data_IF_685732240557
#
_entry.id   IF_685732240557
#
_cell.length_a   1.000
_cell.length_b   1.000
_cell.length_c   1.000
_cell.angle_alpha   90.00
_cell.angle_beta   90.00
_cell.angle_gamma   90.00
#
_symmetry.space_group_name_H-M   'P 1'
#
loop_
_entity.id
_entity.type
_entity.pdbx_description
1 polymer ?
#
# COMPACT_ATOMS: atom_id res chain seq x y z
N UNK A 1 -2.71 -25.00 18.28
CA UNK A 1 -3.96 -24.92 18.24
C UNK A 1 -3.87 -23.95 17.05
N UNK A 2 -5.38 -23.71 15.86
CA UNK A 2 -4.61 -23.20 14.79
C UNK A 2 -5.61 -21.70 15.38
N UNK A 3 -4.42 -20.38 14.84
CA UNK A 3 -4.68 -19.03 15.44
C UNK A 3 -5.57 -18.27 14.27
N UNK A 4 -5.76 -18.95 13.35
CA UNK A 4 -6.97 -18.99 12.38
C UNK A 4 -8.32 -19.82 12.06
N UNK A 5 -9.17 -19.42 11.50
CA UNK A 5 -10.16 -20.43 10.99
C UNK A 5 -9.31 -21.05 9.60
N UNK A 6 -9.66 -22.80 9.67
CA UNK A 6 -9.26 -22.68 8.38
C UNK A 6 -9.54 -22.75 6.90
N UNK A 7 -11.21 -22.45 7.11
CA UNK A 7 -11.17 -22.08 5.39
C UNK A 7 -11.16 -23.06 4.22
N UNK A 8 -11.34 -24.46 4.37
CA UNK A 8 -11.29 -25.75 4.35
C UNK A 8 -10.00 -25.47 3.01
N UNK A 9 -8.59 -25.03 3.66
CA UNK A 9 -7.30 -25.14 3.14
C UNK A 9 -6.80 -25.06 3.62
N UNK A 10 -5.13 -25.62 2.99
CA UNK A 10 -3.92 -25.71 3.48
C UNK A 10 -3.09 -24.58 4.10
N UNK A 11 -2.68 -24.16 4.89
CA UNK A 11 -2.07 -23.32 5.81
C UNK A 11 -1.33 -22.05 4.42
N UNK A 12 -1.28 -22.59 3.31
CA UNK A 12 0.09 -22.04 2.30
C UNK A 12 -1.20 -21.26 1.87
N UNK A 13 -1.68 -22.16 1.08
CA UNK A 13 -3.32 -21.58 0.40
C UNK A 13 -3.93 -20.32 1.06
N UNK A 14 -4.03 -21.02 2.59
CA UNK A 14 -4.91 -19.65 3.31
C UNK A 14 -4.55 -18.52 3.45
N UNK A 15 -2.68 -18.90 3.71
CA UNK A 15 -2.31 -17.25 3.67
C UNK A 15 -2.13 -16.49 2.77
N UNK A 16 -2.02 -17.32 1.46
CA UNK A 16 -2.02 -16.27 0.20
C UNK A 16 -3.51 -15.56 0.15
N UNK A 17 -4.31 -16.31 0.11
CA UNK A 17 -5.73 -15.69 0.08
C UNK A 17 -5.57 -14.69 0.89
N UNK A 18 -5.73 -14.60 2.74
CA UNK A 18 -5.50 -13.76 3.60
C UNK A 18 -4.89 -12.53 3.23
N UNK A 19 -3.68 -12.49 2.62
CA UNK A 19 -3.14 -11.43 1.93
C UNK A 19 -3.18 -11.06 0.91
N UNK A 20 -3.96 -11.43 -0.18
CA UNK A 20 -4.64 -11.12 -1.22
C UNK A 20 -5.63 -9.88 -0.76
N UNK A 21 -6.65 -10.65 0.01
CA UNK A 21 -7.87 -10.17 0.11
C UNK A 21 -7.12 -8.66 1.27
N UNK A 22 -6.38 -8.76 2.09
CA UNK A 22 -6.27 -7.52 2.87
C UNK A 22 -5.57 -6.81 2.27
N UNK A 23 -4.76 -6.76 1.17
CA UNK A 23 -4.32 -5.84 0.16
C UNK A 23 -5.23 -5.59 -0.57
N UNK A 24 -5.92 -6.29 -0.79
CA UNK A 24 -7.63 -5.63 -1.65
C UNK A 24 -8.28 -4.95 -0.89
N UNK A 25 -8.59 -5.01 0.31
CA UNK A 25 -9.14 -4.27 0.99
C UNK A 25 -8.37 -2.70 1.67
N UNK A 26 -7.45 -2.73 1.40
CA UNK A 26 -6.63 -1.66 2.05
C UNK A 26 -6.21 -0.56 1.06
N UNK A 27 -6.65 -1.65 0.20
CA UNK A 27 -5.94 -0.39 -1.83
C UNK A 27 -7.60 0.08 -1.97
N UNK A 28 -8.75 -1.07 -2.24
CA UNK A 28 -9.76 -0.10 -2.52
C UNK A 28 -10.69 0.23 -1.63
N UNK A 29 -10.64 0.02 -0.26
CA UNK A 29 -11.21 0.78 0.95
C UNK A 29 -12.74 -0.30 1.23
N UNK A 30 -12.56 -0.88 0.05
CA UNK A 30 -13.88 -2.23 0.42
C UNK A 30 -13.92 -2.91 -0.30
N UNK A 31 -14.27 -4.66 0.38
CA UNK A 31 -14.38 -5.75 -1.03
C UNK A 31 -15.79 -6.59 -0.38
N UNK A 32 -16.48 -7.20 -1.18
CA UNK A 32 -17.28 -8.21 -0.89
C UNK A 32 -16.92 -9.30 -0.52
N UNK A 33 -17.09 -10.14 0.06
CA UNK A 33 -16.40 -11.62 0.26
C UNK A 33 -17.38 -12.55 1.27
N UNK A 34 -17.15 -13.60 1.78
CA UNK A 34 -17.82 -14.65 2.69
C UNK A 34 -17.25 -14.46 4.22
N UNK A 35 -18.58 -14.22 4.81
CA UNK A 35 -18.74 -14.28 6.38
C UNK A 35 -17.27 -14.12 6.82
N UNK A 36 -16.85 -15.85 6.67
CA UNK A 36 -16.25 -16.44 6.75
C UNK A 36 -15.00 -15.71 6.84
N UNK A 37 -14.10 -15.29 5.78
CA UNK A 37 -13.22 -14.65 5.28
C UNK A 37 -13.29 -13.22 5.40
N UNK A 38 -14.34 -12.41 5.86
CA UNK A 38 -14.30 -11.62 6.26
C UNK A 38 -13.86 -11.57 7.86
N UNK A 39 -14.34 -12.20 8.69
CA UNK A 39 -13.86 -12.17 10.09
C UNK A 39 -12.19 -12.33 9.99
N UNK A 40 -11.53 -12.85 9.40
CA UNK A 40 -10.33 -13.10 9.45
C UNK A 40 -9.40 -12.13 8.68
N UNK A 41 -10.02 -11.71 7.52
CA UNK A 41 -9.56 -10.05 6.76
C UNK A 41 -9.46 -8.99 7.76
N UNK A 42 -10.45 -9.39 8.69
CA UNK A 42 -10.56 -8.04 9.57
C UNK A 42 -9.39 -8.04 10.81
N UNK A 43 -9.23 -8.99 11.58
CA UNK A 43 -8.58 -9.10 12.34
C UNK A 43 -6.63 -8.73 12.48
N UNK A 44 -6.85 -8.92 10.97
CA UNK A 44 -5.48 -8.86 10.02
C UNK A 44 -5.45 -7.51 9.70
N UNK A 45 -6.27 -6.61 9.04
CA UNK A 45 -6.24 -5.52 8.62
C UNK A 45 -6.42 -4.39 10.07
N UNK A 46 -6.93 -4.47 10.82
CA UNK A 46 -7.02 -3.75 12.07
C UNK A 46 -6.00 -3.79 12.78
N UNK A 47 -5.47 -4.96 13.10
CA UNK A 47 -3.71 -4.99 13.35
C UNK A 47 -2.77 -4.63 12.35
N UNK A 48 -2.91 -4.49 11.54
CA UNK A 48 -2.17 -3.54 11.26
C UNK A 48 -2.23 -2.22 10.42
N UNK A 49 -3.44 -1.76 10.42
CA UNK A 49 -4.01 -0.06 11.21
C UNK A 49 -3.69 0.34 11.90
N UNK A 50 -4.04 -0.57 13.29
CA UNK A 50 -3.03 -0.02 14.36
C UNK A 50 -1.51 -0.09 14.87
N UNK A 51 -0.95 -0.69 13.71
CA UNK A 51 0.58 -0.87 13.70
C UNK A 51 0.99 0.57 12.89
N UNK A 52 0.31 0.82 11.71
CA UNK A 52 0.65 1.82 10.82
C UNK A 52 0.44 3.04 11.82
N UNK A 53 -1.25 3.89 12.32
CA UNK A 53 -1.39 4.50 13.47
C UNK A 53 -0.33 4.98 14.69
N UNK A 54 -0.09 4.19 15.37
CA UNK A 54 1.33 3.84 16.30
C UNK A 54 2.08 4.25 15.76
N UNK A 55 2.77 4.74 14.56
CA UNK A 55 4.19 4.50 14.23
C UNK A 55 4.19 5.73 13.01
N UNK A 56 2.80 6.31 12.69
CA UNK A 56 2.63 7.36 11.85
C UNK A 56 3.70 8.63 11.51
N UNK A 57 4.09 8.65 12.76
CA UNK A 57 4.95 10.02 12.98
C UNK A 57 6.06 10.06 13.05
N UNK A 58 6.98 8.52 13.59
CA UNK A 58 8.38 8.06 13.93
C UNK A 58 9.17 8.27 12.84
N UNK A 59 9.38 9.29 12.30
CA UNK A 59 10.34 9.41 11.14
C UNK A 59 10.79 11.00 11.51
N UNK A 60 12.54 10.68 11.04
CA UNK A 60 13.13 11.62 10.57
C UNK A 60 12.97 12.41 9.01
N UNK A 61 13.10 13.78 8.61
CA UNK A 61 13.47 14.14 7.62
C UNK A 61 15.31 14.74 7.00
N UNK A 62 15.73 13.60 6.56
CA UNK A 62 17.27 14.08 6.26
C UNK A 62 16.98 14.42 4.35
N UNK A 63 17.87 16.05 4.53
CA UNK A 63 18.26 16.38 3.03
C UNK A 63 19.05 15.81 2.52
N UNK A 64 19.42 14.94 1.11
CA UNK A 64 20.03 14.88 0.47
C UNK A 64 20.53 15.61 -0.61
N UNK A 65 21.94 15.70 -0.84
CA UNK A 65 21.86 16.72 -2.24
C UNK A 65 21.79 15.48 -3.37
N UNK A 66 21.03 15.63 -4.26
CA UNK A 66 21.03 14.92 -5.53
C UNK A 66 21.41 15.40 -6.88
N UNK A 67 22.47 14.98 -7.60
CA UNK A 67 22.38 15.34 -8.78
C UNK A 67 21.53 14.96 -9.94
N UNK A 68 20.89 16.10 -10.41
CA UNK A 68 19.86 15.94 -11.37
C UNK A 68 20.06 16.40 -12.49
N UNK A 69 19.45 15.99 -13.63
CA UNK A 69 20.26 16.40 -15.67
C UNK A 69 19.01 17.50 -15.48
N UNK A 70 19.79 18.78 -15.46
CA UNK A 70 19.13 20.43 -15.85
C UNK A 70 18.13 19.80 -17.04
N UNK A 71 17.05 20.01 -17.43
CA UNK A 71 15.73 19.72 -18.32
C UNK A 71 15.61 20.89 -18.91
N UNK A 72 15.41 21.24 -19.74
CA UNK A 72 14.67 22.29 -20.87
C UNK A 72 13.32 22.24 -20.69
N UNK A 73 12.23 23.08 -21.78
CA UNK A 73 10.99 23.60 -21.32
C UNK A 73 10.33 22.19 -21.60
N UNK A 74 11.06 21.32 -22.94
CA UNK A 74 10.23 20.05 -23.70
C UNK A 74 10.79 19.31 -23.17
N UNK A 75 11.30 18.74 -21.82
CA UNK A 75 11.58 18.12 -20.81
C UNK A 75 13.16 17.04 -21.70
N UNK A 76 13.50 16.89 -22.49
CA UNK A 76 15.09 16.91 -22.96
C UNK A 76 16.20 17.35 -21.77
N UNK A 77 17.13 16.36 -21.89
CA UNK A 77 17.96 17.01 -21.33
C UNK A 77 19.35 18.27 -21.61
N UNK A 78 19.93 18.96 -21.13
CA UNK A 78 20.26 20.07 -21.49
C UNK A 78 21.96 19.58 -21.80
N UNK A 79 22.33 19.72 -22.84
CA UNK A 79 24.12 19.14 -23.36
C UNK A 79 23.95 20.43 -23.65
N UNK A 80 25.66 20.73 -22.82
CA UNK A 80 26.59 21.85 -23.12
C UNK A 80 27.71 20.84 -23.56
N UNK A 81 28.82 21.81 -25.08
CA UNK A 81 29.80 21.28 -25.23
C UNK A 81 30.86 21.74 -24.38
N UNK A 82 31.58 20.71 -23.78
CA UNK A 82 33.11 20.75 -22.80
C UNK A 82 33.83 19.75 -24.06
N UNK A 83 35.18 20.67 -24.09
CA UNK A 83 35.87 19.83 -25.05
C UNK A 83 35.39 19.50 -26.58
N UNK A 84 34.75 19.75 -26.96
CA UNK A 84 34.29 19.14 -28.24
C UNK A 84 33.36 17.91 -28.12
N UNK A 85 33.30 17.68 -26.74
CA UNK A 85 32.25 16.50 -26.43
C UNK A 85 31.03 17.04 -25.99
N UNK A 86 29.39 16.29 -26.48
CA UNK A 86 28.22 17.04 -25.42
C UNK A 86 28.01 15.99 -24.10
N UNK A 87 28.08 17.03 -23.28
CA UNK A 87 28.13 16.42 -21.66
C UNK A 87 26.84 16.86 -21.35
N UNK A 88 26.03 16.17 -20.58
CA UNK A 88 24.93 16.28 -19.91
C UNK A 88 25.13 17.19 -18.28
N UNK A 89 24.12 18.99 -18.07
CA UNK A 89 24.15 19.71 -17.08
C UNK A 89 23.53 19.27 -16.18
N UNK A 90 24.67 18.80 -15.05
CA UNK A 90 23.69 18.22 -14.15
C UNK A 90 23.55 19.19 -12.61
N UNK A 91 22.15 19.77 -12.20
CA UNK A 91 21.89 20.73 -11.09
C UNK A 91 22.24 20.04 -10.01
N UNK A 92 22.67 20.31 -8.56
CA UNK A 92 22.51 19.65 -7.27
C UNK A 92 21.19 20.40 -6.65
N UNK A 93 19.61 19.28 -6.64
CA UNK A 93 18.83 19.65 -5.88
C UNK A 93 18.97 18.83 -4.80
N UNK A 94 18.68 19.95 -4.10
CA UNK A 94 18.29 19.06 -2.27
C UNK A 94 16.83 18.79 -2.62
N UNK A 95 16.63 17.63 -2.00
CA UNK A 95 15.37 16.44 -1.52
C UNK A 95 15.30 16.26 -0.25
N UNK A 96 14.47 16.52 0.64
CA UNK A 96 13.91 15.68 1.20
C UNK A 96 13.23 14.51 1.32
N UNK A 97 13.96 13.16 2.32
CA UNK A 97 13.92 11.99 2.11
C UNK A 97 13.33 11.67 3.47
N UNK A 98 12.59 11.10 3.66
CA UNK A 98 11.71 10.68 4.54
C UNK A 98 12.67 9.29 5.54
N UNK A 99 13.13 9.26 6.06
CA UNK A 99 13.64 8.15 7.25
C UNK A 99 13.16 7.77 8.34
N UNK A 100 12.62 6.16 8.37
CA UNK A 100 12.12 5.48 9.13
C UNK A 100 12.91 5.28 10.29
N UNK A 101 12.50 5.82 11.65
CA UNK A 101 13.27 5.54 12.95
C UNK A 101 12.88 3.59 13.07
N UNK A 102 14.09 3.11 14.08
CA UNK A 102 14.14 1.81 14.27
C UNK A 102 12.60 1.14 14.12
N UNK A 103 11.84 1.71 14.96
CA UNK A 103 10.03 1.09 15.01
C UNK A 103 9.12 0.82 14.09
N UNK A 104 9.16 2.21 13.40
CA UNK A 104 8.40 2.61 11.93
C UNK A 104 9.30 1.72 11.10
N UNK A 105 10.43 1.23 10.66
CA UNK A 105 10.93 0.65 9.86
C UNK A 105 10.56 -0.80 10.60
N UNK A 106 10.28 -1.96 11.73
CA UNK A 106 10.33 -2.49 12.08
C UNK A 106 8.63 -2.69 11.32
N UNK A 107 7.90 -1.52 11.88
CA UNK A 107 6.09 -2.28 11.14
C UNK A 107 6.36 -2.08 9.90
N UNK A 108 7.40 -1.28 8.96
CA UNK A 108 6.83 -1.17 7.41
C UNK A 108 7.02 -2.79 7.17
N UNK A 109 8.35 -3.44 7.63
CA UNK A 109 8.79 -4.81 7.34
C UNK A 109 7.75 -5.89 7.57
N UNK A 110 6.81 -5.63 8.36
CA UNK A 110 5.87 -6.66 9.50
C UNK A 110 4.45 -6.39 8.43
N UNK A 111 4.24 -5.11 7.78
CA UNK A 111 3.13 -4.43 6.60
C UNK A 111 3.35 -5.48 5.33
N UNK A 112 4.90 -5.07 5.11
CA UNK A 112 5.19 -5.58 3.74
C UNK A 112 5.46 -7.14 3.30
N UNK A 113 5.49 -8.21 4.78
CA UNK A 113 5.27 -9.26 4.57
C UNK A 113 4.01 -10.40 4.32
N UNK A 114 3.14 -8.65 4.57
CA UNK A 114 1.45 -9.39 4.34
C UNK A 114 1.25 -9.16 2.76
N UNK A 115 2.01 -7.69 2.32
CA UNK A 115 1.08 -6.98 1.07
C UNK A 115 2.17 -7.57 -0.08
N UNK A 116 0.82 -7.56 -1.18
CA UNK A 116 1.18 -8.42 -2.85
C UNK A 116 1.35 -7.45 -2.99
N UNK A 117 2.27 -6.78 -4.00
CA UNK A 117 2.31 -5.57 -4.89
C UNK A 117 0.91 -5.32 -6.00
N UNK A 118 1.00 -4.63 -6.03
CA UNK A 118 -0.02 -3.79 -6.55
C UNK A 118 -0.05 -2.63 -7.87
N UNK A 119 -0.70 -3.08 -8.73
CA UNK A 119 -0.16 -1.93 -10.38
C UNK A 119 -1.36 -1.73 -10.36
N UNK A 120 -1.74 0.11 -10.57
CA UNK A 120 -2.27 1.02 -10.67
C UNK A 120 -2.32 0.90 -12.15
N UNK A 121 -3.18 0.66 -12.83
CA UNK A 121 -3.47 1.16 -14.76
C UNK A 121 -4.40 2.70 -14.80
N UNK A 122 -3.99 3.37 -15.54
CA UNK A 122 -4.71 4.73 -15.54
C UNK A 122 -5.84 4.63 -16.25
N UNK A 123 -7.40 4.92 -15.97
CA UNK A 123 -8.76 4.90 -16.92
C UNK A 123 -8.35 5.47 -17.92
N UNK A 124 -7.70 7.01 -17.82
CA UNK A 124 -7.32 7.51 -18.82
C UNK A 124 -6.55 7.61 -19.92
N UNK A 125 -5.66 6.32 -19.75
CA UNK A 125 -4.80 5.85 -20.85
C UNK A 125 -4.62 4.32 -20.87
N UNK A 126 -5.58 3.90 -20.78
CA UNK A 126 -5.80 2.15 -21.22
C UNK A 126 -4.38 1.85 -21.98
N UNK A 127 -4.29 1.28 -22.34
CA UNK A 127 -3.42 0.24 -23.22
C UNK A 127 -2.03 0.82 -23.43
N UNK A 128 -1.47 1.76 -22.58
CA UNK A 128 0.00 2.03 -22.41
C UNK A 128 0.98 1.73 -21.42
N UNK A 129 1.49 0.45 -21.56
CA UNK A 129 1.85 0.04 -20.25
C UNK A 129 2.96 1.23 -19.56
N UNK A 130 3.56 2.32 -19.71
CA UNK A 130 4.49 3.04 -19.77
C UNK A 130 3.67 3.94 -18.47
N UNK A 131 2.09 3.74 -18.81
CA UNK A 131 1.56 4.50 -17.73
C UNK A 131 1.42 3.83 -16.24
N UNK A 132 1.51 2.36 -16.32
CA UNK A 132 1.09 1.50 -14.73
C UNK A 132 1.84 1.68 -13.88
N UNK A 133 1.18 1.92 -12.75
CA UNK A 133 2.14 2.91 -11.60
C UNK A 133 2.21 1.52 -10.62
N UNK A 134 3.53 1.23 -10.05
CA UNK A 134 3.67 0.08 -8.81
C UNK A 134 3.35 1.13 -7.52
N UNK A 135 2.23 0.63 -6.96
CA UNK A 135 1.31 0.99 -5.50
C UNK A 135 2.62 0.55 -4.23
N UNK A 136 3.26 1.83 -3.69
CA UNK A 136 3.65 1.17 -2.34
C UNK A 136 2.62 1.34 -1.29
N UNK A 137 1.88 -0.07 -0.73
CA UNK A 137 0.94 -0.16 0.01
C UNK A 137 1.50 0.12 1.09
N UNK A 138 3.03 -0.06 1.94
CA UNK A 138 3.14 0.09 3.11
C UNK A 138 3.64 2.05 3.15
N UNK A 139 4.07 2.33 2.10
CA UNK A 139 3.94 4.39 1.88
C UNK A 139 2.43 4.38 1.92
N UNK A 140 1.21 4.05 1.02
CA UNK A 140 0.16 4.35 1.80
C UNK A 140 -1.09 4.03 2.77
N UNK A 141 -0.05 2.95 3.38
CA UNK A 141 -0.45 2.89 5.04
C UNK A 141 -0.40 4.29 6.20
N UNK A 142 1.24 4.77 6.16
CA UNK A 142 1.49 5.73 6.91
C UNK A 142 1.12 6.78 6.17
N UNK A 143 1.00 7.64 5.03
CA UNK A 143 0.35 8.70 3.92
C UNK A 143 -0.58 9.10 4.58
N UNK A 144 -1.91 7.78 3.81
CA UNK A 144 -3.51 8.12 3.26
C UNK A 144 -4.03 7.50 4.76
N UNK A 145 -4.04 6.04 4.89
CA UNK A 145 -4.49 5.35 5.87
C UNK A 145 -4.43 5.67 7.71
N UNK A 146 -2.99 5.96 8.36
CA UNK A 146 -2.80 6.35 9.16
C UNK A 146 -3.39 7.20 9.73
N UNK A 147 -3.58 8.71 9.26
CA UNK A 147 -3.53 9.83 9.84
C UNK A 147 -5.30 10.37 9.80
N UNK A 148 -6.10 9.13 8.94
CA UNK A 148 -7.17 9.35 9.24
C UNK A 148 -8.02 8.48 9.74
N UNK A 149 -7.32 7.53 10.69
CA UNK A 149 -7.24 7.05 12.29
C UNK A 149 -6.26 7.04 13.38
N UNK A 150 -5.75 9.24 13.59
CA UNK A 150 -5.21 8.84 14.35
C UNK A 150 -5.89 8.42 15.44
N UNK A 151 -7.29 9.58 16.01
CA UNK A 151 -8.08 9.43 16.94
C UNK A 151 -8.72 8.39 16.96
N UNK A 152 -8.54 7.72 16.38
CA UNK A 152 -9.45 5.83 16.90
C UNK A 152 -8.60 4.84 17.42
N UNK A 153 -8.80 4.83 18.36
CA UNK A 153 -8.16 3.77 19.31
C UNK A 153 -9.31 2.16 18.87
N UNK A 154 -8.92 1.92 17.99
CA UNK A 154 -9.47 0.29 16.97
C UNK A 154 -11.11 0.51 16.41
N UNK A 155 -11.72 -0.78 16.12
CA UNK A 155 -12.71 -0.64 15.17
C UNK A 155 -12.45 -0.21 13.77
N UNK A 156 -11.60 0.01 13.14
CA UNK A 156 -10.93 0.41 11.66
C UNK A 156 -12.06 -0.14 10.33
N UNK A 157 -13.03 -1.58 10.73
CA UNK A 157 -12.92 -2.13 9.87
C UNK A 157 -14.68 -2.36 10.16
N UNK A 158 -15.69 -2.01 9.32
CA UNK A 158 -17.00 -2.63 9.71
C UNK A 158 -17.20 -3.86 8.77
N UNK A 159 -18.25 -4.49 9.11
CA UNK A 159 -18.50 -5.97 8.21
C UNK A 159 -20.07 -5.92 7.98
N UNK A 160 -20.67 -5.59 6.81
CA UNK A 160 -21.97 -5.56 6.69
C UNK A 160 -22.58 -6.37 5.42
N UNK A 161 -23.53 -6.83 6.35
CA UNK A 161 -24.30 -8.14 5.91
C UNK A 161 -24.97 -8.21 4.62
N UNK A 162 -25.53 -8.79 3.38
CA UNK A 162 -25.69 -8.28 2.18
C UNK A 162 -26.88 -9.18 1.94
N UNK A 163 -26.25 -10.59 1.93
CA UNK A 163 -27.23 -11.90 1.54
C UNK A 163 -26.98 -13.18 0.87
N UNK A 164 -27.74 -14.16 1.31
CA UNK A 164 -27.24 -15.03 0.93
C UNK A 164 -26.76 -15.05 -0.94
N UNK A 165 -25.46 -15.48 -0.87
CA UNK A 165 -25.17 -15.36 -2.31
C UNK A 165 -25.53 -17.06 -3.58
N UNK A 166 -26.12 -16.45 -4.56
CA UNK A 166 -26.83 -17.54 -5.63
C UNK A 166 -25.88 -18.40 -5.85
N UNK A 167 -25.78 -19.43 -5.80
CA UNK A 167 -25.36 -20.95 -6.25
C UNK A 167 -25.24 -21.49 -4.90
N UNK A 168 -24.29 -21.26 -3.69
CA UNK A 168 -24.01 -22.13 -3.07
C UNK A 168 -24.66 -21.67 -1.68
N UNK A 169 -25.49 -20.62 -1.32
CA UNK A 169 -26.15 -19.95 -0.41
C UNK A 169 -25.09 -19.56 0.55
N UNK A 170 -23.78 -19.35 -0.22
CA UNK A 170 -22.74 -18.51 1.52
C UNK A 170 -23.06 -16.96 1.57
N UNK A 171 -23.26 -16.67 2.46
CA UNK A 171 -23.35 -15.88 3.33
C UNK A 171 -22.36 -14.74 3.06
N UNK A 172 -22.96 -13.69 2.07
CA UNK A 172 -21.66 -12.90 1.21
C UNK A 172 -21.83 -11.14 2.27
N UNK A 173 -21.06 -10.82 2.54
CA UNK A 173 -20.91 -9.70 3.08
C UNK A 173 -20.11 -8.50 2.75
N UNK A 174 -20.42 -7.27 2.79
CA UNK A 174 -19.20 -6.12 2.49
C UNK A 174 -18.45 -5.79 3.67
N UNK A 175 -16.74 -6.30 3.59
CA UNK A 175 -15.94 -5.36 4.41
C UNK A 175 -15.28 -3.89 3.99
N UNK A 176 -15.67 -2.86 4.63
CA UNK A 176 -14.96 -1.95 4.60
C UNK A 176 -14.18 -0.98 5.23
N UNK A 177 -13.53 -0.08 5.52
CA UNK A 177 -13.09 0.81 6.17
C UNK A 177 -13.80 2.14 6.19
N UNK A 178 -13.76 2.23 7.78
CA UNK A 178 -15.04 3.03 8.57
C UNK A 178 -13.82 4.70 8.23
#
# INVERSE_FOLDING_TARGET
MAKYRKLSRTSDQRKALLRNQVTNLLYNGKIVTTEAKAKEIRKIAESLIAMAVREKDNFETVTVTAKVARKDADGKRVKEVVDGKKVTVYDEVQKEITKDAPSRLHARRQMAKVFYPVKEVPTKAAGKKKNTKDIDMTKKMFEEIAPKYADRNGGYTRIVKIGPRKGDAAMEVLIELV
#
